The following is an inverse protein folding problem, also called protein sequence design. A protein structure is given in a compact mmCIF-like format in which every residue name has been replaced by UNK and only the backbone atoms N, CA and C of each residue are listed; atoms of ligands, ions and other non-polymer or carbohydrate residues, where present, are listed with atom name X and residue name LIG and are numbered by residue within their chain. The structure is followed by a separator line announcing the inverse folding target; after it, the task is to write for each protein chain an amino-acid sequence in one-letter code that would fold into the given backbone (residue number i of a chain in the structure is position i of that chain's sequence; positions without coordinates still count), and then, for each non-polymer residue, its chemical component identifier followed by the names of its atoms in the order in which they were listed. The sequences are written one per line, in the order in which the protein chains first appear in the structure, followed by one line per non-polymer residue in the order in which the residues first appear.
data_IF_106863919762
#
_entry.id   IF_106863919762
#
_cell.length_a   1.000
_cell.length_b   1.000
_cell.length_c   1.000
_cell.angle_alpha   90.00
_cell.angle_beta   90.00
_cell.angle_gamma   90.00
#
_symmetry.space_group_name_H-M   'P 1'
#
loop_
_entity.id
_entity.type
_entity.pdbx_description
1 polymer ?
#
# COMPACT_ATOMS: atom_id res chain seq x y z
N UNK A 1 -11.84 -12.39 18.82
CA UNK A 1 -10.55 -12.71 18.35
C UNK A 1 -9.64 -12.00 17.92
N UNK A 2 -8.92 -10.66 17.71
CA UNK A 2 -8.91 -9.73 16.74
C UNK A 2 -8.02 -10.67 15.19
N UNK A 3 -8.87 -10.41 13.87
CA UNK A 3 -8.26 -10.62 12.91
C UNK A 3 -8.30 -9.67 12.23
N UNK A 4 -6.86 -9.69 10.98
CA UNK A 4 -6.70 -8.65 10.17
C UNK A 4 -6.82 -9.00 8.45
N UNK A 5 -7.80 -8.13 7.78
CA UNK A 5 -7.68 -8.54 6.48
C UNK A 5 -7.00 -7.22 5.69
N UNK A 6 -6.36 -7.55 4.99
CA UNK A 6 -5.69 -6.18 4.24
C UNK A 6 -5.89 -6.65 2.63
N UNK A 7 -6.66 -5.86 2.10
CA UNK A 7 -7.14 -5.55 0.85
C UNK A 7 -6.06 -5.23 -0.03
N UNK A 8 -4.89 -5.85 -0.79
CA UNK A 8 -3.72 -5.32 -1.42
C UNK A 8 -3.92 -5.20 -2.92
N UNK A 9 -3.33 -4.86 -3.76
CA UNK A 9 -3.28 -4.63 -5.26
C UNK A 9 -3.21 -5.59 -6.22
N UNK A 10 -1.99 -6.34 -5.86
CA UNK A 10 -1.06 -6.98 -6.21
C UNK A 10 -0.43 -8.40 -5.57
N UNK A 11 0.41 -9.05 -6.64
CA UNK A 11 1.07 -10.48 -6.02
C UNK A 11 2.48 -9.83 -4.98
N UNK A 12 2.91 -8.68 -5.10
CA UNK A 12 4.41 -7.92 -4.18
C UNK A 12 3.66 -7.71 -3.12
N UNK A 13 2.09 -6.51 -3.12
CA UNK A 13 1.97 -6.60 -1.67
C UNK A 13 1.62 -7.56 -1.02
N UNK A 14 0.80 -8.41 -1.88
CA UNK A 14 0.48 -9.52 -0.87
C UNK A 14 1.43 -10.72 -0.33
N UNK A 15 2.62 -10.51 -1.01
CA UNK A 15 4.03 -11.04 -0.31
C UNK A 15 4.58 -10.68 0.48
N UNK A 16 4.92 -9.13 0.15
CA UNK A 16 5.29 -8.21 1.38
C UNK A 16 4.25 -8.39 2.73
N UNK A 17 3.27 -8.75 2.58
CA UNK A 17 2.29 -8.40 3.85
C UNK A 17 2.26 -9.97 4.33
N UNK A 18 2.75 -10.96 3.74
CA UNK A 18 2.77 -12.61 4.52
C UNK A 18 3.98 -12.41 4.95
N UNK A 19 5.59 -11.90 3.98
CA UNK A 19 6.33 -11.89 4.31
C UNK A 19 6.99 -11.71 5.53
N UNK A 20 6.52 -10.20 5.51
CA UNK A 20 6.87 -9.12 6.39
C UNK A 20 6.16 -8.65 7.67
N UNK A 21 5.19 -7.82 7.02
CA UNK A 21 3.94 -7.46 7.89
C UNK A 21 3.15 -8.12 9.17
N UNK A 22 3.05 -9.02 8.60
CA UNK A 22 1.98 -10.22 9.70
C UNK A 22 3.15 -10.62 10.32
N UNK A 23 4.60 -11.25 10.07
CA UNK A 23 4.92 -11.38 11.12
C UNK A 23 5.21 -11.12 12.15
N UNK A 24 5.15 -9.47 11.80
CA UNK A 24 5.96 -8.39 13.01
C UNK A 24 4.47 -8.22 13.93
N UNK A 25 2.95 -8.44 13.14
CA UNK A 25 1.67 -8.08 13.47
C UNK A 25 1.60 -8.95 14.64
N UNK A 26 1.72 -10.37 14.46
CA UNK A 26 1.45 -10.96 15.31
C UNK A 26 1.80 -11.14 16.26
N UNK A 27 2.68 -10.91 16.70
CA UNK A 27 3.43 -10.13 17.89
C UNK A 27 2.63 -9.25 18.95
N UNK A 28 1.94 -8.23 18.09
CA UNK A 28 0.83 -7.40 18.61
C UNK A 28 -0.21 -8.13 18.96
N UNK A 29 -0.70 -9.36 19.21
CA UNK A 29 -1.80 -10.16 19.45
C UNK A 29 -2.68 -10.52 18.69
N UNK A 30 -2.66 -10.00 17.07
CA UNK A 30 -3.63 -10.69 16.24
C UNK A 30 -3.07 -12.01 15.88
N UNK A 31 -4.48 -12.69 15.97
CA UNK A 31 -4.61 -14.49 15.42
C UNK A 31 -4.61 -14.93 14.49
N UNK A 32 -5.21 -14.30 13.33
CA UNK A 32 -4.97 -13.99 11.76
C UNK A 32 -4.94 -13.30 11.12
N UNK A 33 -3.81 -12.65 9.94
CA UNK A 33 -3.85 -11.68 9.17
C UNK A 33 -3.76 -12.35 7.84
N UNK A 34 -4.56 -11.77 6.99
CA UNK A 34 -4.77 -12.41 4.94
C UNK A 34 -4.84 -11.03 4.69
N UNK A 35 -3.87 -11.47 3.41
CA UNK A 35 -3.77 -10.72 2.25
C UNK A 35 -5.07 -11.17 1.48
N UNK A 36 -5.81 -9.94 0.86
CA UNK A 36 -6.71 -10.28 -0.28
C UNK A 36 -6.38 -9.44 -1.33
N UNK A 37 -6.36 -10.08 -2.37
CA UNK A 37 -6.00 -9.42 -4.32
C UNK A 37 -7.41 -8.96 -4.51
N UNK A 38 -7.31 -7.57 -4.83
CA UNK A 38 -8.57 -6.75 -4.94
C UNK A 38 -9.03 -6.85 -6.73
N UNK A 39 -7.83 -7.11 -7.43
CA UNK A 39 -7.70 -7.71 -8.81
C UNK A 39 -8.38 -9.60 -8.99
N UNK A 40 -8.75 -9.41 -10.27
CA UNK A 40 -9.54 -10.89 -10.88
C UNK A 40 -8.54 -11.86 -10.47
N UNK A 41 -8.88 -12.59 -9.23
CA UNK A 41 -8.08 -14.07 -8.72
C UNK A 41 -8.44 -15.21 -9.78
N UNK A 42 -9.90 -15.27 -11.09
CA UNK A 42 -9.87 -16.07 -11.85
C UNK A 42 -9.04 -15.85 -12.60
N UNK A 43 -8.33 -15.04 -13.60
CA UNK A 43 -6.90 -15.43 -14.44
C UNK A 43 -5.88 -15.66 -14.14
N UNK A 44 -5.17 -16.08 -13.89
CA UNK A 44 -3.66 -16.50 -13.50
C UNK A 44 -2.48 -15.73 -14.20
N UNK A 45 -3.03 -15.40 -15.43
CA UNK A 45 -1.93 -14.34 -16.08
C UNK A 45 -1.94 -12.73 -15.76
N UNK A 46 -2.97 -12.36 -15.21
CA UNK A 46 -3.45 -11.11 -14.49
C UNK A 46 -3.72 -10.72 -13.18
N UNK A 47 -3.56 -11.67 -11.74
CA UNK A 47 -3.24 -11.24 -10.82
C UNK A 47 -3.25 -10.39 -10.50
N UNK A 48 -3.78 -9.47 -9.92
CA UNK A 48 -3.84 -7.75 -9.71
C UNK A 48 -4.69 -7.16 -10.21
N UNK A 49 -4.11 -5.55 -9.97
CA UNK A 49 -4.88 -4.31 -10.04
C UNK A 49 -6.00 -3.63 -9.40
N UNK A 50 -6.13 -2.81 -10.02
CA UNK A 50 -7.09 -1.63 -9.09
C UNK A 50 -8.68 -2.29 -9.91
N UNK A 51 -9.46 -2.37 -8.79
CA UNK A 51 -11.21 -2.59 -9.09
C UNK A 51 -11.90 -1.12 -8.79
N UNK A 52 -13.31 -0.68 -10.15
CA UNK A 52 -13.65 0.15 -9.23
C UNK A 52 -14.33 0.04 -8.00
N UNK A 53 -14.14 1.54 -7.08
CA UNK A 53 -14.40 1.29 -5.58
C UNK A 53 -15.65 0.74 -5.15
N UNK A 54 -16.71 0.63 -5.64
CA UNK A 54 -18.10 0.03 -5.06
C UNK A 54 -17.83 -1.75 -4.94
N UNK A 55 -17.23 -1.88 -6.14
CA UNK A 55 -16.57 -3.65 -5.81
C UNK A 55 -15.53 -3.36 -4.99
N UNK A 56 -14.95 -2.93 -4.69
CA UNK A 56 -14.00 -2.94 -3.34
C UNK A 56 -14.84 -2.68 -1.77
N UNK A 57 -15.09 -1.85 -1.98
CA UNK A 57 -16.56 -1.60 -0.62
C UNK A 57 -17.56 -2.29 -0.38
N UNK A 58 -17.83 -3.07 -1.69
CA UNK A 58 -18.88 -4.18 -0.96
C UNK A 58 -18.03 -5.48 -0.45
N UNK A 59 -16.80 -5.95 -1.06
CA UNK A 59 -15.82 -6.86 -0.45
C UNK A 59 -14.93 -6.91 1.14
N UNK A 60 -15.20 -5.36 0.76
CA UNK A 60 -14.71 -5.21 2.62
C UNK A 60 -15.99 -4.94 3.37
N UNK A 61 -16.97 -4.15 3.00
CA UNK A 61 -18.76 -4.31 3.84
C UNK A 61 -18.80 -5.49 4.39
N UNK A 62 -18.93 -6.42 3.27
CA UNK A 62 -18.90 -7.61 3.35
C UNK A 62 -18.01 -8.90 4.73
N UNK A 63 -16.89 -7.93 4.74
CA UNK A 63 -16.35 -8.99 5.62
C UNK A 63 -16.72 -8.19 7.27
N UNK A 64 -16.57 -7.08 6.84
CA UNK A 64 -17.01 -6.39 8.21
C UNK A 64 -18.26 -6.39 8.96
N UNK A 65 -19.38 -7.19 8.27
CA UNK A 65 -20.53 -7.48 8.28
C UNK A 65 -20.48 -9.09 9.28
N UNK A 66 -19.63 -10.17 7.93
CA UNK A 66 -19.49 -11.28 8.96
C UNK A 66 -18.68 -11.51 9.81
N UNK A 67 -17.93 -10.56 9.95
CA UNK A 67 -17.11 -10.79 11.49
C UNK A 67 -16.99 -9.63 12.42
N UNK A 68 -17.64 -9.74 13.26
CA UNK A 68 -17.48 -8.10 14.31
C UNK A 68 -15.89 -7.98 14.71
N UNK A 69 -15.20 -9.45 14.86
CA UNK A 69 -13.59 -9.26 15.14
C UNK A 69 -12.55 -8.53 14.31
N UNK A 70 -12.97 -8.80 13.14
CA UNK A 70 -12.28 -8.35 12.24
C UNK A 70 -11.85 -6.42 11.98
N UNK A 71 -10.49 -6.31 11.93
CA UNK A 71 -9.95 -4.90 11.03
C UNK A 71 -9.67 -5.19 9.86
N UNK A 72 -10.62 -4.53 9.36
CA UNK A 72 -10.15 -4.28 7.31
C UNK A 72 -9.25 -3.05 7.27
N UNK A 73 -8.45 -3.51 6.37
CA UNK A 73 -7.23 -2.39 5.47
C UNK A 73 -7.05 -2.57 4.12
N UNK A 74 -6.59 -1.38 3.57
CA UNK A 74 -6.36 -1.43 2.36
C UNK A 74 -4.88 -1.13 2.32
N UNK A 75 -4.23 -1.75 1.20
CA UNK A 75 -2.63 -1.11 0.75
C UNK A 75 -2.85 -1.22 -0.62
N UNK A 76 -2.91 0.36 -1.32
CA UNK A 76 -3.39 0.29 -2.91
C UNK A 76 -2.40 1.56 -3.28
N UNK A 77 -2.14 1.49 -4.12
CA UNK A 77 -1.15 2.52 -5.30
C UNK A 77 -1.81 3.74 -5.55
N UNK A 78 -1.56 4.81 -5.34
CA UNK A 78 -1.87 6.32 -4.75
C UNK A 78 -2.13 6.34 -6.74
N UNK A 79 -0.93 5.96 -7.56
CA UNK A 79 -1.48 6.06 -8.83
C UNK A 79 -2.37 5.07 -9.63
N UNK A 80 -2.65 3.95 -9.01
CA UNK A 80 -3.78 2.89 -9.63
C UNK A 80 -5.16 3.45 -9.15
N UNK A 81 -4.72 4.24 -8.30
CA UNK A 81 -6.89 4.58 -8.04
C UNK A 81 -7.26 5.10 -9.41
N UNK A 82 -8.11 5.13 -9.94
CA UNK A 82 -9.33 5.95 -10.82
C UNK A 82 -9.61 7.01 -9.86
N UNK A 83 -9.02 8.33 -11.09
CA UNK A 83 -9.46 9.83 -10.58
C UNK A 83 -10.88 10.48 -11.38
N UNK A 84 -10.74 9.65 -12.38
CA UNK A 84 -12.14 10.13 -13.56
C UNK A 84 -13.32 9.94 -12.68
N UNK A 85 -14.06 10.79 -12.87
CA UNK A 85 -15.80 10.55 -13.28
C UNK A 85 -16.23 9.18 -13.23
N UNK A 86 -16.83 8.86 -12.51
CA UNK A 86 -17.58 7.56 -13.06
C UNK A 86 -17.79 6.38 -11.87
N UNK A 87 -18.66 5.25 -12.58
CA UNK A 87 -18.67 3.96 -11.77
C UNK A 87 -17.58 3.52 -11.14
N UNK A 88 -15.92 3.57 -11.66
CA UNK A 88 -14.78 3.13 -11.18
C UNK A 88 -14.13 4.47 -10.07
N UNK A 89 -14.51 5.61 -10.04
CA UNK A 89 -13.81 6.69 -9.21
C UNK A 89 -14.06 6.49 -7.88
N UNK A 90 -12.54 6.25 -6.82
CA UNK A 90 -12.02 5.69 -6.15
C UNK A 90 -12.65 7.41 -5.14
N UNK A 91 -13.62 7.23 -3.69
CA UNK A 91 -13.38 8.80 -2.96
C UNK A 91 -12.33 9.34 -2.59
N UNK A 92 -12.42 10.69 -2.45
CA UNK A 92 -11.23 11.51 -2.63
C UNK A 92 -10.46 11.70 -3.48
N UNK A 93 -10.06 10.47 -4.55
CA UNK A 93 -8.91 10.48 -5.44
C UNK A 93 -8.95 12.04 -6.25
N UNK A 94 -9.47 12.46 -6.93
CA UNK A 94 -9.81 13.60 -7.42
C UNK A 94 -9.62 15.11 -6.57
N UNK A 95 -9.80 14.80 -5.62
CA UNK A 95 -9.99 16.38 -4.54
C UNK A 95 -8.49 15.78 -4.17
N UNK A 96 -7.86 15.21 -4.02
CA UNK A 96 -6.18 14.86 -3.65
C UNK A 96 -5.53 14.92 -4.45
N UNK A 97 -5.81 15.10 -6.30
CA UNK A 97 -5.09 16.11 -7.13
C UNK A 97 -4.82 17.32 -6.55
N UNK A 98 -5.85 18.01 -6.32
CA UNK A 98 -5.59 19.24 -5.52
C UNK A 98 -4.83 19.53 -4.25
N UNK A 99 -4.28 18.66 -3.56
CA UNK A 99 -3.83 19.07 -2.31
C UNK A 99 -2.13 18.73 -2.88
N UNK A 100 -1.60 19.31 -1.59
CA UNK A 100 -0.16 19.38 -1.94
C UNK A 100 -0.10 17.69 -1.21
N UNK A 101 1.75 17.00 -1.49
CA UNK A 101 1.51 15.68 -1.31
C UNK A 101 1.50 14.90 0.09
N UNK A 102 1.66 15.73 1.60
CA UNK A 102 1.73 15.32 2.56
C UNK A 102 -0.39 15.26 2.73
N UNK A 103 -0.58 15.78 2.03
CA UNK A 103 -2.42 15.68 2.29
C UNK A 103 -3.12 14.53 1.24
N UNK A 104 -2.71 14.19 0.09
CA UNK A 104 -3.06 13.56 -1.10
C UNK A 104 -3.53 12.04 -0.20
N UNK A 105 -3.09 11.20 0.26
CA UNK A 105 -3.05 10.06 1.07
C UNK A 105 -4.22 10.22 1.54
N UNK A 106 -4.17 11.18 3.15
CA UNK A 106 -4.83 11.55 3.77
C UNK A 106 -6.18 11.86 3.51
N UNK A 107 -6.42 12.62 2.09
CA UNK A 107 -8.01 12.77 1.90
C UNK A 107 -8.49 11.76 1.31
N UNK A 108 -7.42 10.62 0.23
CA UNK A 108 -8.32 9.73 -0.24
C UNK A 108 -8.64 8.94 0.97
N UNK A 109 -8.05 8.72 2.21
CA UNK A 109 -7.85 7.84 2.94
C UNK A 109 -9.29 8.23 4.03
N UNK A 110 -9.17 9.39 3.86
CA UNK A 110 -10.77 9.95 4.78
C UNK A 110 -11.56 9.29 3.99
N UNK A 111 -12.18 9.97 2.94
CA UNK A 111 -12.91 9.86 1.99
C UNK A 111 -13.41 8.02 2.08
N UNK A 112 -12.53 7.13 1.59
CA UNK A 112 -12.99 5.89 2.18
C UNK A 112 -12.95 5.48 3.31
N UNK A 113 -13.39 5.90 4.47
CA UNK A 113 -13.56 5.64 5.91
C UNK A 113 -14.61 5.99 5.55
N UNK A 114 -15.12 7.68 5.74
CA UNK A 114 -16.50 7.70 5.60
C UNK A 114 -17.48 7.34 4.66
N UNK A 115 -16.85 6.84 3.29
CA UNK A 115 -18.02 6.21 2.10
C UNK A 115 -18.53 4.62 3.28
N UNK A 116 -17.34 4.32 3.84
CA UNK A 116 -17.71 3.01 4.80
C UNK A 116 -18.49 2.72 6.21
N UNK A 117 -18.34 3.93 6.69
CA UNK A 117 -19.09 4.42 7.84
C UNK A 117 -20.45 4.58 7.38
N UNK A 118 -20.52 5.28 5.96
CA UNK A 118 -22.09 5.30 5.37
C UNK A 118 -23.07 4.43 4.82
N UNK A 119 -21.81 3.52 4.23
CA UNK A 119 -22.37 2.05 4.07
C UNK A 119 -23.02 1.31 4.87
N UNK A 120 -22.44 1.12 6.28
CA UNK A 120 -22.69 -0.11 7.39
C UNK A 120 -23.36 0.87 8.92
N UNK A 121 -23.56 2.86 8.35
CA UNK A 121 -24.42 3.43 9.26
C UNK A 121 -24.32 3.28 10.55
N UNK A 122 -24.79 3.95 11.83
CA UNK A 122 -24.57 4.81 12.77
C UNK A 122 -24.30 3.34 13.89
N UNK A 123 -24.36 2.25 13.69
CA UNK A 123 -23.80 1.22 14.88
C UNK A 123 -22.44 0.89 14.04
N UNK A 124 -21.91 0.96 12.74
CA UNK A 124 -20.24 0.89 12.81
C UNK A 124 -19.39 1.40 13.39
N UNK A 125 -18.51 0.70 14.63
CA UNK A 125 -17.13 1.34 15.08
C UNK A 125 -16.40 1.38 13.95
N UNK A 126 -16.21 3.10 13.59
CA UNK A 126 -15.11 3.21 12.64
C UNK A 126 -13.66 2.74 13.08
N UNK A 127 -13.36 2.40 14.02
CA UNK A 127 -12.26 2.03 14.19
C UNK A 127 -11.48 0.76 13.72
N UNK A 128 -12.62 -0.01 13.33
CA UNK A 128 -12.84 -1.23 12.29
C UNK A 128 -11.99 -1.08 11.00
N UNK A 129 -12.08 0.19 10.31
CA UNK A 129 -11.59 0.07 9.25
C UNK A 129 -10.43 1.21 9.12
N UNK A 130 -9.12 0.55 8.87
CA UNK A 130 -8.10 1.67 8.67
C UNK A 130 -7.33 2.15 7.20
N UNK A 131 -8.03 3.02 6.35
CA UNK A 131 -7.58 2.94 5.09
C UNK A 131 -5.84 3.09 4.69
N UNK A 132 -5.45 2.41 4.06
CA UNK A 132 -3.90 3.20 3.77
C UNK A 132 -3.82 2.90 2.58
N UNK A 133 -2.90 4.15 1.78
CA UNK A 133 -2.94 4.57 -0.01
C UNK A 133 -1.71 4.76 0.41
N UNK A 134 -0.69 4.09 -0.78
CA UNK A 134 0.45 4.03 -0.77
C UNK A 134 1.17 5.25 -1.78
N UNK A 135 2.16 6.25 -1.06
CA UNK A 135 2.13 7.07 -2.14
C UNK A 135 3.63 6.94 -2.79
N UNK A 136 3.82 7.16 -4.56
CA UNK A 136 2.71 6.78 -5.32
C UNK A 136 2.81 5.44 -5.26
N UNK A 137 3.58 4.67 -5.52
CA UNK A 137 3.87 3.09 -5.59
C UNK A 137 4.53 2.26 -4.83
N UNK A 138 4.51 1.37 -4.73
CA UNK A 138 5.03 0.22 -4.02
C UNK A 138 6.48 0.35 -4.09
N UNK A 139 7.34 0.47 -5.57
CA UNK A 139 8.50 0.81 -5.55
C UNK A 139 9.01 2.10 -4.90
N UNK A 140 8.37 2.97 -4.27
CA UNK A 140 9.01 4.21 -3.86
C UNK A 140 9.65 3.54 -2.66
N UNK A 141 8.71 2.40 -1.60
CA UNK A 141 9.40 2.29 -0.43
C UNK A 141 10.61 1.54 -0.56
N UNK A 142 10.80 0.57 -1.31
CA UNK A 142 12.45 0.37 -2.42
C UNK A 142 13.38 1.52 -1.97
N UNK A 143 13.46 2.61 -2.20
CA UNK A 143 14.00 3.60 -1.93
C UNK A 143 14.24 4.03 -0.53
N UNK A 144 13.82 3.12 0.52
CA UNK A 144 14.63 3.86 2.13
C UNK A 144 15.37 3.01 2.59
N UNK A 145 16.31 1.81 1.35
CA UNK A 145 18.01 1.76 1.44
C UNK A 145 17.97 1.12 0.14
N UNK A 146 18.98 2.63 -0.34
CA UNK A 146 18.94 2.17 -1.68
C UNK A 146 20.23 1.22 -2.08
N UNK A 147 21.27 1.23 -0.98
CA UNK A 147 22.21 0.32 -1.23
C UNK A 147 21.66 -1.21 -1.07
N UNK A 148 21.16 -1.59 -0.49
CA UNK A 148 19.78 -2.85 0.07
C UNK A 148 19.57 -3.01 -1.20
N UNK A 149 18.42 -2.22 -1.32
CA UNK A 149 17.80 -2.21 -3.14
C UNK A 149 18.33 -2.83 -3.59
N UNK A 150 19.63 -2.22 -4.32
CA UNK A 150 21.00 -2.55 -5.08
C UNK A 150 21.17 -4.22 -5.32
N UNK A 151 21.87 -4.43 -3.92
CA UNK A 151 22.47 -5.32 -3.78
C UNK A 151 21.26 -6.64 -4.03
N UNK A 152 20.35 -6.74 -3.31
CA UNK A 152 18.84 -7.67 -3.42
C UNK A 152 18.18 -7.61 -4.74
N UNK A 153 18.38 -6.73 -5.36
CA UNK A 153 18.70 -7.22 -6.98
C UNK A 153 19.65 -7.43 -7.74
N UNK A 154 20.86 -7.91 -7.16
CA UNK A 154 22.27 -8.21 -7.93
C UNK A 154 22.67 -7.18 -8.81
N UNK A 155 22.31 -5.67 -7.93
CA UNK A 155 22.81 -4.50 -9.06
C UNK A 155 23.61 -3.69 -8.12
N UNK A 156 24.44 -4.04 -7.59
CA UNK A 156 24.90 -3.13 -6.09
C UNK A 156 26.08 -1.70 -6.94
N UNK A 157 26.26 -1.89 -8.15
CA UNK A 157 27.01 -0.58 -8.79
C UNK A 157 25.65 0.17 -8.73
N UNK A 158 24.54 0.17 -8.70
CA UNK A 158 23.02 1.46 -9.10
C UNK A 158 23.21 1.70 -7.77
N UNK A 159 23.54 1.17 -6.71
CA UNK A 159 23.24 2.13 -5.26
C UNK A 159 23.05 3.32 -5.33
N UNK A 160 24.72 4.24 -5.88
CA UNK A 160 24.65 5.58 -5.87
C UNK A 160 23.68 6.18 -6.88
N UNK A 161 22.66 5.49 -8.04
CA UNK A 161 21.93 5.90 -8.48
C UNK A 161 20.90 6.03 -7.92
N UNK A 162 20.53 5.00 -7.28
CA UNK A 162 19.04 4.82 -6.73
C UNK A 162 19.19 5.91 -5.48
N UNK A 163 20.43 6.05 -4.79
CA UNK A 163 20.42 7.33 -3.72
C UNK A 163 20.63 8.40 -4.62
N UNK A 164 20.81 8.90 -5.27
CA UNK A 164 20.88 10.12 -6.39
C UNK A 164 19.43 10.43 -6.85
N UNK A 165 18.71 9.77 -6.99
CA UNK A 165 17.14 9.92 -7.03
C UNK A 165 16.74 10.11 -5.62
N UNK A 166 16.81 9.45 -4.58
CA UNK A 166 16.45 9.59 -3.43
C UNK A 166 16.70 10.67 -2.60
N UNK A 167 17.98 11.17 -2.87
CA UNK A 167 18.39 12.62 -2.30
C UNK A 167 17.30 13.79 -2.95
N UNK A 168 17.13 13.30 -3.99
CA UNK A 168 15.72 14.91 -4.51
C UNK A 168 14.98 15.07 -4.01
N UNK A 169 14.16 14.19 -2.70
CA UNK A 169 13.12 14.08 -2.39
C UNK A 169 13.46 14.12 -0.42
N UNK A 170 12.15 14.47 0.22
CA UNK A 170 12.17 14.58 1.67
C UNK A 170 12.04 13.16 1.91
N UNK A 171 11.53 12.27 1.51
CA UNK A 171 11.15 11.28 1.70
C UNK A 171 11.36 10.04 0.55
N UNK A 172 11.15 8.75 0.84
CA UNK A 172 10.88 7.92 -0.79
C UNK A 172 9.15 7.71 -0.76
N UNK A 173 8.40 8.30 0.15
CA UNK A 173 7.11 8.80 0.06
C UNK A 173 6.17 9.74 -1.15
N UNK A 174 7.55 10.74 -1.13
CA UNK A 174 7.68 11.63 -2.16
C UNK A 174 8.34 11.37 -3.77
N UNK A 175 8.96 10.62 -3.73
CA UNK A 175 9.88 10.16 -5.08
C UNK A 175 8.55 10.05 -6.19
N UNK A 176 8.08 11.23 -6.50
CA UNK A 176 7.86 11.40 -8.38
C UNK A 176 6.58 12.47 -8.07
N UNK A 177 6.53 13.29 -8.91
CA UNK A 177 4.82 14.00 -8.94
C UNK A 177 4.54 14.10 -10.88
N UNK A 178 4.92 13.04 -11.40
CA UNK A 178 4.51 12.45 -12.89
C UNK A 178 4.78 11.28 -12.61
N UNK A 179 3.50 10.79 -13.72
CA UNK A 179 3.63 9.24 -13.82
C UNK A 179 4.70 8.98 -14.92
N UNK A 180 5.14 9.62 -15.52
CA UNK A 180 6.26 9.08 -16.99
C UNK A 180 7.76 9.08 -15.88
N UNK A 181 7.79 9.48 -14.48
CA UNK A 181 9.24 9.82 -13.71
C UNK A 181 8.72 8.45 -12.24
N UNK A 182 7.80 8.01 -12.45
CA UNK A 182 7.02 7.19 -10.99
C UNK A 182 8.08 6.25 -10.28
N UNK A 183 7.75 5.76 -9.16
CA UNK A 183 9.33 5.48 -9.21
C UNK A 183 9.46 3.75 -9.42
N UNK A 184 8.48 3.41 -10.25
CA UNK A 184 8.88 2.30 -11.03
C UNK A 184 9.46 2.44 -12.54
N UNK A 185 9.35 3.43 -13.17
CA UNK A 185 9.70 3.98 -14.25
C UNK A 185 11.19 4.26 -14.01
N UNK A 186 11.25 5.15 -13.01
CA UNK A 186 12.90 5.11 -12.40
C UNK A 186 13.56 3.95 -12.33
N UNK A 187 13.01 3.04 -11.78
CA UNK A 187 13.74 1.53 -11.57
C UNK A 187 13.89 1.17 -12.75
N UNK A 188 13.10 1.17 -13.77
CA UNK A 188 12.71 0.54 -15.22
C UNK A 188 13.79 0.94 -16.00
N UNK A 189 14.51 1.86 -15.83
CA UNK A 189 15.16 3.00 -16.58
C UNK A 189 16.29 2.91 -16.64
N UNK A 190 16.96 2.33 -14.84
CA UNK A 190 17.98 1.80 -14.23
C UNK A 190 18.58 0.32 -14.84
N UNK A 191 17.24 -0.54 -14.50
CA UNK A 191 17.34 -1.99 -14.64
C UNK A 191 16.48 -2.22 -16.06
N UNK A 192 16.85 -2.35 -16.78
CA UNK A 192 15.77 -3.46 -17.89
C UNK A 192 15.89 -4.46 -18.15
N UNK A 193 14.50 -4.69 -18.12
CA UNK A 193 14.20 -5.85 -17.46
C UNK A 193 13.57 -6.20 -16.00
N UNK A 194 13.48 -4.93 -15.63
CA UNK A 194 12.76 -5.16 -14.08
C UNK A 194 11.62 -6.26 -13.78
N UNK A 195 11.44 -7.12 -13.13
CA UNK A 195 10.06 -7.69 -13.02
C UNK A 195 9.57 -7.99 -11.72
N UNK A 196 8.98 -6.71 -11.10
CA UNK A 196 7.96 -6.13 -10.37
C UNK A 196 7.87 -6.96 -8.97
N UNK A 197 7.23 -8.04 -9.28
CA UNK A 197 6.74 -9.07 -8.10
C UNK A 197 8.08 -9.67 -7.90
N UNK A 198 9.21 -10.22 -8.47
CA UNK A 198 10.26 -10.98 -8.20
C UNK A 198 11.31 -10.18 -7.16
N UNK A 199 11.41 -9.06 -8.15
CA UNK A 199 12.90 -8.63 -7.75
C UNK A 199 12.61 -7.06 -6.74
N UNK A 200 11.43 -6.47 -6.36
CA UNK A 200 10.27 -6.00 -5.71
C UNK A 200 10.48 -6.78 -4.60
N UNK A 201 10.05 -7.80 -4.31
CA UNK A 201 9.70 -8.51 -3.18
C UNK A 201 11.57 -8.93 -2.62
N UNK A 202 12.02 -9.29 -3.28
CA UNK A 202 13.39 -9.58 -2.58
C UNK A 202 14.44 -8.26 -1.89
N UNK A 203 13.67 -7.23 -2.93
CA UNK A 203 14.68 -5.69 -2.36
C UNK A 203 13.49 -4.98 -0.78
N UNK A 204 12.68 -5.38 -0.48
CA UNK A 204 11.40 -5.00 0.19
C UNK A 204 12.19 -5.81 1.47
N UNK A 205 12.02 -7.32 1.23
CA UNK A 205 12.49 -8.18 2.39
C UNK A 205 13.90 -7.88 3.03
N UNK A 206 14.78 -7.46 2.09
CA UNK A 206 16.27 -7.30 2.58
C UNK A 206 16.07 -5.95 3.40
N UNK A 207 15.28 -5.03 2.58
CA UNK A 207 15.68 -3.39 2.99
C UNK A 207 14.94 -3.73 4.72
N UNK A 208 13.88 -4.65 5.02
CA UNK A 208 13.21 -4.50 6.09
C UNK A 208 12.28 -3.65 6.61
N UNK A 209 11.70 -4.12 7.47
CA UNK A 209 10.33 -3.44 7.96
C UNK A 209 10.69 -2.13 9.06
N UNK A 210 11.94 -1.95 9.94
CA UNK A 210 11.91 -1.18 10.29
C UNK A 210 13.18 0.51 9.77
N UNK A 211 13.59 -0.56 8.51
CA UNK A 211 13.73 0.83 7.86
C UNK A 211 12.73 1.54 7.08
N UNK A 212 11.84 0.70 6.70
CA UNK A 212 11.06 1.34 5.89
C UNK A 212 9.88 2.42 6.60
N UNK A 213 10.17 1.98 8.27
CA UNK A 213 8.67 2.80 8.93
C UNK A 213 10.15 3.89 9.20
N UNK A 214 11.40 4.12 9.48
CA UNK A 214 12.11 5.48 9.44
C UNK A 214 11.91 6.05 8.44
N UNK A 215 12.16 5.63 7.77
CA UNK A 215 12.40 6.66 5.70
C UNK A 215 10.70 6.30 5.39
N UNK A 216 9.59 6.69 5.67
CA UNK A 216 8.41 6.24 4.86
C UNK A 216 7.40 6.91 6.09
N UNK A 217 6.93 8.08 6.26
CA UNK A 217 5.55 8.18 7.50
C UNK A 217 4.56 8.32 7.03
N UNK A 218 4.19 8.23 6.35
CA UNK A 218 2.50 7.65 6.15
C UNK A 218 2.29 5.99 6.41
N UNK A 219 3.52 5.19 5.68
CA UNK A 219 3.50 3.58 5.71
C UNK A 219 3.74 3.78 7.61
N UNK A 220 5.03 4.54 8.30
CA UNK A 220 4.77 4.18 9.72
C UNK A 220 3.64 4.51 10.28
N UNK A 221 3.02 5.48 10.19
CA UNK A 221 1.50 6.13 10.86
C UNK A 221 0.54 4.96 10.77
N UNK A 222 0.43 4.32 9.58
CA UNK A 222 -0.47 3.26 9.34
C UNK A 222 -0.11 1.86 9.93
N UNK A 223 0.76 1.40 10.19
CA UNK A 223 1.63 0.36 10.80
C UNK A 223 1.28 0.49 12.62
N UNK A 224 1.53 1.85 12.91
CA UNK A 224 1.56 2.37 14.28
C UNK A 224 0.10 2.46 14.50
N UNK A 225 -0.63 2.27 13.58
CA UNK A 225 -2.18 2.42 13.62
C UNK A 225 -2.94 0.78 13.67
N UNK A 226 -2.34 -0.38 13.40
CA UNK A 226 -2.63 -1.94 13.30
C UNK A 226 -2.33 -2.29 14.90
N UNK A 227 -1.08 -1.37 15.16
CA UNK A 227 -0.43 -1.96 16.08
C UNK A 227 -0.96 -1.31 17.20
N UNK A 228 -2.02 -0.49 17.20
CA UNK A 228 -2.65 0.21 18.53
C UNK A 228 -4.03 -0.39 18.54
N UNK A 229 -4.46 -0.91 17.64
CA UNK A 229 -5.70 -1.52 17.66
C UNK A 229 -6.42 -2.55 18.31
N UNK A 230 -5.29 -3.47 18.44
CA UNK A 230 -5.11 -5.07 19.31
C UNK A 230 -5.17 -4.51 20.85
N UNK A 231 -4.77 -3.49 21.14
CA UNK A 231 -4.33 -3.11 22.37
C UNK A 231 -5.10 -2.56 23.15
#
# INVERSE_FOLDING_TARGET
MPRLLIHVEGETEETFVNEALAPHLYGFGYQKISARLLGNSRNRNRRGGIRGWNSVRDDIVNHLKEDAGCLATTMVDYYALPAETGPKEWPGRRLATQRPFPQRATTVQQALLEDICTELGDHFNPTRFIPYVMMHEFEGLLFSDCTRFAEAIGRPQLGTQFQAIRDAFSSPEEINDDMLTAPSKRVEALVPGYEKPLLGTLAILEIGLDTIREQCPNFRAWVEQLERWVQ
#
